data_IF_862764712924
#
_entry.id   IF_862764712924
#
_cell.length_a   1.000
_cell.length_b   1.000
_cell.length_c   1.000
_cell.angle_alpha   90.00
_cell.angle_beta   90.00
_cell.angle_gamma   90.00
#
_symmetry.space_group_name_H-M   'P 1'
#
loop_
_entity.id
_entity.type
_entity.pdbx_description
1 polymer ?
#
# COMPACT_ATOMS: atom_id res chain seq x y z
N UNK A 1 -10.04 4.71 -0.93
CA UNK A 1 -11.53 4.52 -1.37
C UNK A 1 -12.17 4.93 0.33
N UNK A 2 -13.42 5.45 0.35
CA UNK A 2 -14.05 5.80 1.03
C UNK A 2 -14.11 5.39 3.09
N UNK A 3 -13.76 4.19 2.57
CA UNK A 3 -14.49 3.04 3.95
C UNK A 3 -13.16 2.52 4.21
N UNK A 4 -11.76 3.11 3.73
CA UNK A 4 -10.60 2.45 3.78
C UNK A 4 -9.77 2.75 5.20
N UNK A 5 -9.84 1.95 6.48
CA UNK A 5 -9.71 2.20 7.45
C UNK A 5 -8.08 3.00 8.08
N UNK A 6 -7.14 2.74 7.22
CA UNK A 6 -6.11 2.94 6.99
C UNK A 6 -5.90 4.54 6.79
N UNK A 7 -6.66 4.86 6.02
CA UNK A 7 -7.04 6.44 5.44
C UNK A 7 -7.48 7.33 6.84
N UNK A 8 -8.17 6.91 7.69
CA UNK A 8 -8.97 7.54 8.39
C UNK A 8 -8.07 7.46 9.59
N UNK A 9 -7.15 6.78 9.80
CA UNK A 9 -6.67 6.21 11.08
C UNK A 9 -4.77 6.98 10.59
N UNK A 10 -4.29 6.90 9.49
CA UNK A 10 -2.74 7.27 9.50
C UNK A 10 -2.85 8.24 8.90
N UNK A 11 -3.74 8.81 7.64
CA UNK A 11 -3.43 9.78 6.51
C UNK A 11 -3.87 11.13 7.61
N UNK A 12 -4.56 11.50 8.42
CA UNK A 12 -4.58 12.31 9.28
C UNK A 12 -3.63 13.09 9.95
N UNK A 13 -2.92 12.16 10.51
CA UNK A 13 -1.36 12.36 11.08
C UNK A 13 -0.18 12.69 10.57
N UNK A 14 -0.45 12.31 9.17
CA UNK A 14 0.35 12.48 8.39
C UNK A 14 0.48 13.92 7.70
N UNK A 15 -0.99 14.38 7.69
CA UNK A 15 -1.04 15.66 7.18
C UNK A 15 -0.61 17.04 8.40
N UNK A 16 -0.87 16.60 9.54
CA UNK A 16 -0.80 17.13 10.40
C UNK A 16 0.75 17.33 10.58
N UNK A 17 1.37 16.07 10.56
CA UNK A 17 3.09 16.69 10.45
C UNK A 17 3.65 17.49 9.58
N UNK A 18 3.11 17.48 8.22
CA UNK A 18 3.13 18.02 7.44
C UNK A 18 2.89 19.72 7.70
N UNK A 19 1.89 20.21 8.10
CA UNK A 19 1.20 21.14 8.26
C UNK A 19 2.41 22.22 8.69
N UNK A 20 2.78 23.24 8.06
CA UNK A 20 3.72 24.57 7.91
C UNK A 20 5.13 23.98 7.12
N UNK A 21 5.67 22.60 6.64
CA UNK A 21 6.86 22.28 6.21
C UNK A 21 6.39 22.08 4.70
N UNK A 22 7.50 23.00 3.71
CA UNK A 22 7.47 22.83 2.01
C UNK A 22 7.55 21.45 1.67
N UNK A 23 6.84 21.09 0.97
CA UNK A 23 7.28 19.35 0.37
C UNK A 23 8.02 19.67 -1.03
N UNK A 24 8.92 20.27 -0.44
CA UNK A 24 10.05 20.26 -1.68
C UNK A 24 10.78 19.30 -2.69
N UNK A 25 10.73 18.53 -2.05
CA UNK A 25 11.37 17.17 -2.71
C UNK A 25 11.28 15.78 -2.01
N UNK A 26 11.58 14.95 -2.73
CA UNK A 26 11.21 13.26 -2.66
C UNK A 26 11.08 13.20 -1.24
N UNK A 27 12.54 13.37 -0.78
CA UNK A 27 13.21 12.54 0.80
C UNK A 27 12.76 13.67 1.84
N UNK A 28 12.05 15.20 1.26
CA UNK A 28 12.05 15.73 2.28
C UNK A 28 9.89 15.17 2.67
N UNK A 29 9.42 14.63 1.42
CA UNK A 29 8.34 13.75 1.65
C UNK A 29 8.45 12.27 2.56
N UNK A 30 9.21 11.92 1.71
CA UNK A 30 9.78 10.40 3.04
C UNK A 30 9.87 10.87 4.04
N UNK A 31 10.74 11.49 4.61
CA UNK A 31 11.15 11.47 6.20
C UNK A 31 9.97 12.26 6.92
N UNK A 32 9.43 13.52 6.16
CA UNK A 32 7.85 13.70 6.93
C UNK A 32 6.92 12.85 7.01
N UNK A 33 6.75 11.72 6.26
CA UNK A 33 5.97 10.69 6.83
C UNK A 33 6.48 9.33 7.43
N UNK A 34 8.12 9.62 7.76
CA UNK A 34 8.78 8.72 8.18
C UNK A 34 8.71 9.30 9.62
N UNK A 35 8.57 10.32 9.99
CA UNK A 35 8.70 10.72 11.19
C UNK A 35 7.45 11.14 11.93
N UNK A 36 6.01 10.34 11.05
CA UNK A 36 4.98 10.74 11.83
C UNK A 36 4.85 9.84 12.92
N UNK A 37 4.64 10.04 13.90
CA UNK A 37 3.87 9.50 14.93
C UNK A 37 2.84 9.69 16.01
N UNK A 38 2.48 9.09 17.48
CA UNK A 38 1.46 9.12 17.95
C UNK A 38 1.14 9.04 19.08
N UNK A 39 1.15 9.55 20.22
CA UNK A 39 1.14 8.69 21.68
C UNK A 39 0.05 8.06 21.95
N UNK A 40 -0.41 7.73 21.64
CA UNK A 40 -1.26 6.18 20.74
C UNK A 40 -0.17 5.19 20.38
N UNK A 41 0.71 5.14 20.05
CA UNK A 41 1.65 4.07 19.50
C UNK A 41 1.54 3.75 17.71
N UNK A 42 1.49 5.27 17.10
CA UNK A 42 1.81 5.14 15.62
C UNK A 42 2.86 5.13 15.52
N UNK A 43 3.20 4.59 14.63
CA UNK A 43 4.70 4.40 13.59
C UNK A 43 4.77 3.96 12.14
N UNK A 44 5.10 5.13 11.65
CA UNK A 44 4.92 5.17 10.15
C UNK A 44 5.97 4.71 9.68
N UNK A 45 6.88 3.56 8.69
CA UNK A 45 7.87 3.51 7.65
C UNK A 45 7.27 4.15 6.22
N UNK A 46 8.50 5.10 5.75
CA UNK A 46 8.50 5.66 4.29
C UNK A 46 9.71 4.88 4.19
N UNK A 47 9.87 4.78 2.39
CA UNK A 47 10.75 4.76 1.92
C UNK A 47 10.58 4.97 0.45
N UNK A 48 11.49 5.86 -0.25
CA UNK A 48 11.61 5.99 -2.08
C UNK A 48 11.64 4.91 -2.26
N UNK A 49 10.17 4.74 -3.00
CA UNK A 49 10.72 3.21 -3.94
C UNK A 49 10.87 3.83 -5.76
N UNK A 50 12.09 3.56 -6.05
CA UNK A 50 13.06 3.52 -7.21
C UNK A 50 12.96 2.61 -8.35
N UNK A 51 11.97 2.06 -8.20
CA UNK A 51 11.78 0.38 -8.74
C UNK A 51 10.88 1.54 -10.25
N UNK A 52 11.29 0.95 -11.32
CA UNK A 52 10.51 1.62 -12.89
C UNK A 52 9.28 0.35 -13.31
N UNK A 53 8.20 1.16 -13.05
CA UNK A 53 7.23 -0.12 -13.54
C UNK A 53 6.57 0.54 -14.82
N UNK A 54 6.31 -0.51 -15.35
CA UNK A 54 5.78 -0.34 -17.03
C UNK A 54 4.44 0.12 -16.94
N UNK A 55 4.12 0.87 -17.56
CA UNK A 55 2.71 0.87 -17.43
C UNK A 55 1.79 0.15 -18.49
N UNK A 56 0.69 -0.23 -18.43
CA UNK A 56 -0.31 -1.01 -19.26
C UNK A 56 0.10 -2.77 -19.27
N UNK A 57 1.05 -2.75 -18.78
CA UNK A 57 1.44 -4.38 -18.68
C UNK A 57 -0.07 -5.34 -18.65
N UNK A 58 -0.30 -5.94 -19.75
CA UNK A 58 -1.74 -6.57 -19.97
C UNK A 58 -1.34 -8.15 -19.31
N UNK A 59 -2.14 -8.27 -18.46
CA UNK A 59 -2.16 -9.91 -17.52
C UNK A 59 -3.29 -10.65 -18.23
N UNK A 60 -2.81 -11.79 -18.96
CA UNK A 60 -3.79 -12.64 -19.71
C UNK A 60 -4.79 -12.96 -18.62
N UNK A 61 -6.36 -13.49 -19.09
CA UNK A 61 -7.42 -14.28 -18.02
C UNK A 61 -6.62 -15.41 -17.74
N UNK A 62 -5.73 -16.06 -17.98
CA UNK A 62 -5.51 -17.60 -17.70
C UNK A 62 -4.26 -16.90 -16.67
N UNK A 63 -3.51 -16.11 -16.63
CA UNK A 63 -2.76 -15.72 -15.83
C UNK A 63 -3.35 -15.13 -14.92
N UNK A 64 -4.26 -14.11 -14.73
CA UNK A 64 -4.79 -14.13 -13.51
C UNK A 64 -5.79 -14.98 -12.63
N UNK A 65 -6.16 -15.97 -13.70
CA UNK A 65 -6.61 -17.40 -13.05
C UNK A 65 -5.80 -18.62 -12.42
N UNK A 66 -4.61 -18.03 -12.44
CA UNK A 66 -3.45 -19.00 -11.60
C UNK A 66 -3.07 -18.41 -10.02
N UNK A 67 -3.48 -17.13 -10.30
CA UNK A 67 -3.27 -16.61 -8.64
C UNK A 67 -4.77 -17.13 -7.57
N UNK A 68 -4.20 -17.57 -6.74
CA UNK A 68 -4.57 -18.06 -5.23
C UNK A 68 -5.58 -17.38 -4.61
N UNK A 69 -6.64 -16.89 -5.44
CA UNK A 69 -7.58 -15.66 -4.63
C UNK A 69 -8.34 -16.18 -4.37
N UNK A 70 -8.75 -16.45 -2.96
CA UNK A 70 -10.24 -16.59 -1.99
C UNK A 70 -11.26 -15.40 -1.95
N UNK A 71 -12.14 -15.87 -2.30
CA UNK A 71 -13.22 -14.03 -2.24
C UNK A 71 -13.74 -14.62 -1.36
N UNK A 72 -14.05 -13.19 -0.83
CA UNK A 72 -15.76 -13.08 0.73
C UNK A 72 -16.82 -13.89 0.03
N UNK A 73 -17.55 -14.19 1.00
CA UNK A 73 -19.07 -14.55 0.41
C UNK A 73 -19.84 -12.85 0.54
N UNK A 74 -19.30 -11.67 1.41
CA UNK A 74 -20.26 -10.74 1.34
C UNK A 74 -19.03 -10.05 0.25
N UNK A 75 -19.53 -9.43 -1.11
CA UNK A 75 -18.86 -8.32 -1.66
C UNK A 75 -17.17 -9.27 -2.16
N UNK A 76 -17.62 -10.39 -2.86
CA UNK A 76 -16.30 -11.25 -2.93
C UNK A 76 -15.59 -10.57 -4.53
N UNK A 77 -16.45 -9.72 -5.20
CA UNK A 77 -15.43 -9.07 -6.04
C UNK A 77 -14.78 -7.67 -5.62
N UNK A 78 -15.17 -7.28 -4.31
CA UNK A 78 -14.20 -6.52 -3.58
C UNK A 78 -13.04 -7.01 -2.76
N UNK A 79 -13.79 -7.87 -2.35
CA UNK A 79 -13.38 -8.40 -0.53
C UNK A 79 -12.52 -10.14 -1.43
N UNK A 80 -11.15 -10.28 -0.90
CA UNK A 80 -10.71 -11.79 -1.55
C UNK A 80 -8.89 -10.84 -0.67
N UNK A 81 -8.63 -12.48 -0.23
CA UNK A 81 -7.64 -12.74 0.16
C UNK A 81 -6.57 -13.18 -0.85
N UNK A 82 -5.40 -12.83 -1.16
CA UNK A 82 -4.66 -13.88 -1.78
C UNK A 82 -3.76 -14.84 -0.88
N UNK A 83 -3.55 -15.80 -1.16
CA UNK A 83 -2.86 -16.85 -0.62
C UNK A 83 -1.75 -17.06 -1.24
N UNK A 84 -0.73 -17.43 -0.25
CA UNK A 84 0.69 -17.67 -1.23
C UNK A 84 0.85 -18.67 -1.90
N UNK A 85 1.18 -18.63 -3.09
CA UNK A 85 1.45 -19.80 -4.10
C UNK A 85 2.73 -20.86 -4.30
N UNK A 86 2.24 -22.25 -4.17
CA UNK A 86 3.66 -22.69 -3.77
C UNK A 86 4.47 -23.03 -4.97
N UNK A 87 4.75 -22.20 -5.48
CA UNK A 87 6.09 -22.28 -6.08
C UNK A 87 7.35 -22.82 -5.84
N UNK A 88 7.55 -24.45 -6.55
CA UNK A 88 9.01 -24.98 -6.35
C UNK A 88 9.66 -23.63 -7.12
N UNK A 89 10.71 -23.34 -6.34
CA UNK A 89 11.63 -22.70 -6.63
C UNK A 89 12.89 -23.65 -7.35
N UNK A 90 12.45 -23.86 -8.60
CA UNK A 90 13.52 -24.84 -9.67
C UNK A 90 14.74 -23.45 -9.56
N UNK A 91 15.86 -24.13 -8.84
CA UNK A 91 16.98 -23.67 -9.34
C UNK A 91 17.51 -23.79 -10.14
#
# INVERSE_FOLDING_TARGET
>A
SKWNKIEHRMFCHITNNWRGHPLISREVVVNLIGNTTTEAGLRIRAQLDENTYEAGIKVSDEELATLAIERDAFHGEWNYRLRPRNYSCTT
#
